data_IF_109725457316
#
_entry.id   IF_109725457316
#
_cell.length_a   1.000
_cell.length_b   1.000
_cell.length_c   1.000
_cell.angle_alpha   90.00
_cell.angle_beta   90.00
_cell.angle_gamma   90.00
#
_symmetry.space_group_name_H-M   'P 1'
#
loop_
_entity.id
_entity.type
_entity.pdbx_description
1 polymer ?
#
# COMPACT_ATOMS: atom_id res chain seq x y z
N UNK A 1 -18.19 0.15 1.21
CA UNK A 1 -18.45 -0.70 2.10
C UNK A 1 -19.57 -0.87 2.34
N UNK A 2 -20.09 -2.13 2.50
CA UNK A 2 -21.69 -2.72 2.40
C UNK A 2 -22.03 -2.22 4.03
N UNK A 3 -23.33 -2.20 3.94
CA UNK A 3 -23.92 -1.95 5.23
C UNK A 3 -24.22 -3.13 6.25
N UNK A 4 -24.16 -4.30 5.45
CA UNK A 4 -24.55 -5.31 5.86
C UNK A 4 -23.40 -6.31 6.48
N UNK A 5 -21.92 -5.45 6.65
CA UNK A 5 -20.85 -6.46 6.77
C UNK A 5 -20.10 -5.78 8.36
N UNK A 6 -19.43 -6.23 8.82
CA UNK A 6 -18.70 -5.81 10.11
C UNK A 6 -17.15 -6.19 9.54
N UNK A 7 -16.91 -5.30 9.32
CA UNK A 7 -15.21 -4.98 9.44
C UNK A 7 -14.46 -4.28 10.22
N UNK A 8 -13.29 -4.45 10.10
CA UNK A 8 -12.17 -4.56 11.05
C UNK A 8 -12.78 -5.10 12.28
N UNK A 9 -12.91 -6.50 12.48
CA UNK A 9 -13.35 -7.66 13.29
C UNK A 9 -11.48 -8.24 14.08
N UNK A 10 -11.66 -8.18 15.47
CA UNK A 10 -10.43 -8.20 15.97
C UNK A 10 -10.11 -9.83 15.13
N UNK A 11 -8.72 -9.95 15.04
CA UNK A 11 -7.74 -10.54 14.63
C UNK A 11 -8.24 -11.04 12.89
N UNK A 12 -8.91 -9.97 12.42
CA UNK A 12 -9.18 -10.17 11.09
C UNK A 12 -8.95 -9.54 10.06
N UNK A 13 -8.58 -9.36 8.49
CA UNK A 13 -7.81 -9.44 7.90
C UNK A 13 -9.18 -8.69 6.69
N UNK A 14 -9.43 -7.33 6.64
CA UNK A 14 -10.20 -6.60 5.71
C UNK A 14 -9.77 -6.60 4.72
N UNK A 15 -9.54 -6.77 3.27
CA UNK A 15 -9.28 -6.63 2.16
C UNK A 15 -10.32 -5.52 1.33
N UNK A 16 -9.82 -4.73 0.58
CA UNK A 16 -10.48 -3.36 -0.11
C UNK A 16 -9.75 -3.29 -1.27
N UNK A 17 -10.75 -2.83 -2.37
CA UNK A 17 -10.09 -2.47 -4.02
C UNK A 17 -11.10 -1.43 -4.40
N UNK A 18 -10.10 -0.56 -4.32
CA UNK A 18 -10.80 0.48 -4.98
C UNK A 18 -9.75 0.85 -6.30
N UNK A 19 -10.56 1.69 -7.36
CA UNK A 19 -9.93 2.38 -8.15
C UNK A 19 -9.55 3.80 -8.75
N UNK A 20 -8.81 4.15 -9.03
CA UNK A 20 -7.90 5.50 -8.72
C UNK A 20 -7.11 5.79 -10.34
N UNK A 21 -6.95 7.19 -10.36
CA UNK A 21 -6.14 7.26 -11.07
C UNK A 21 -4.55 6.69 -11.12
N UNK A 22 -4.07 6.58 -12.24
CA UNK A 22 -2.51 5.83 -12.01
C UNK A 22 -2.08 6.68 -11.20
N UNK A 23 -1.42 5.98 -10.31
CA UNK A 23 -0.05 6.41 -9.50
C UNK A 23 1.59 6.71 -10.22
N UNK A 24 1.95 8.26 -10.24
CA UNK A 24 3.13 7.91 -10.83
C UNK A 24 4.54 7.28 -10.17
N UNK A 25 3.96 6.64 -8.96
CA UNK A 25 5.44 5.90 -8.69
C UNK A 25 4.89 4.99 -7.39
N UNK A 26 5.34 4.02 -7.02
CA UNK A 26 5.12 3.39 -5.56
C UNK A 26 4.15 4.20 -4.36
N UNK A 27 3.48 3.68 -3.68
CA UNK A 27 2.70 4.32 -2.49
C UNK A 27 3.74 4.26 -1.31
N UNK A 28 4.26 5.80 -0.80
CA UNK A 28 5.25 6.21 0.55
C UNK A 28 4.18 6.71 1.18
N UNK A 29 3.23 6.94 1.24
CA UNK A 29 2.48 7.44 2.55
C UNK A 29 1.02 6.88 2.34
N UNK A 30 0.39 6.99 3.70
CA UNK A 30 -0.57 6.60 3.92
C UNK A 30 -2.04 7.52 4.97
N UNK A 31 -2.87 7.95 4.54
CA UNK A 31 -3.78 8.70 5.63
C UNK A 31 -5.02 8.01 6.49
N UNK A 32 -4.94 7.91 7.29
CA UNK A 32 -5.99 6.90 7.56
C UNK A 32 -7.08 7.66 8.41
N UNK A 33 -7.91 8.32 7.84
CA UNK A 33 -8.88 8.76 8.80
C UNK A 33 -10.48 8.32 8.96
N UNK A 34 -10.08 8.44 10.19
CA UNK A 34 -11.65 7.36 10.85
C UNK A 34 -12.30 8.50 11.05
N UNK A 35 -13.58 7.83 10.72
CA UNK A 35 -15.27 8.46 10.88
C UNK A 35 -16.23 7.47 11.55
N UNK A 36 -16.35 7.68 12.83
CA UNK A 36 -17.24 6.44 13.57
C UNK A 36 -17.10 6.83 14.86
N UNK A 37 -17.23 6.07 15.96
CA UNK A 37 -17.24 5.80 17.11
C UNK A 37 -15.96 4.39 17.49
N UNK A 38 -16.32 3.69 17.00
CA UNK A 38 -15.27 2.74 17.21
C UNK A 38 -13.61 2.59 17.17
N UNK A 39 -13.01 1.65 18.37
CA UNK A 39 -11.58 1.52 18.76
C UNK A 39 -11.36 0.03 17.89
N UNK A 40 -10.34 0.49 17.58
CA UNK A 40 -9.76 -0.99 16.62
C UNK A 40 -7.92 -1.14 16.85
N UNK A 41 -7.58 -1.93 16.88
CA UNK A 41 -6.01 -2.11 16.88
C UNK A 41 -5.27 -2.71 15.95
N UNK A 42 -4.99 -1.76 15.01
CA UNK A 42 -4.00 -2.25 13.26
C UNK A 42 -2.96 -2.84 13.65
N UNK A 43 -2.82 -3.61 13.16
CA UNK A 43 -1.49 -4.04 13.52
C UNK A 43 -0.63 -3.53 11.74
N UNK A 44 -1.08 -3.76 11.15
CA UNK A 44 -0.57 -3.54 10.04
C UNK A 44 -1.10 -2.85 8.70
N UNK A 45 -0.88 -2.13 7.38
CA UNK A 45 -1.51 -2.25 6.37
C UNK A 45 -0.63 -2.85 5.32
N UNK A 46 -1.35 -3.38 4.45
CA UNK A 46 -0.35 -3.48 3.23
C UNK A 46 -1.64 -2.82 1.82
N UNK A 47 -0.69 -2.49 0.90
CA UNK A 47 -1.29 -1.71 -0.14
C UNK A 47 -0.92 -2.14 -1.22
N UNK A 48 -1.88 -2.86 -2.71
CA UNK A 48 -1.46 -3.68 -3.33
C UNK A 48 -1.89 -2.49 -4.64
N UNK A 49 -0.93 -2.41 -6.10
CA UNK A 49 -1.33 -1.31 -6.71
C UNK A 49 -1.38 -2.37 -7.94
N UNK A 50 -2.09 -1.96 -8.61
CA UNK A 50 -2.46 -2.64 -9.90
C UNK A 50 -2.47 -1.71 -11.46
N UNK A 51 -1.89 -2.21 -12.32
CA UNK A 51 -2.32 -1.01 -13.23
C UNK A 51 -2.09 -1.81 -15.17
N UNK A 52 -2.89 -0.98 -15.69
CA UNK A 52 -2.90 -2.06 -17.17
C UNK A 52 -1.38 -1.60 -17.91
N UNK A 53 -0.55 -2.30 -18.14
CA UNK A 53 1.00 -2.34 -18.56
C UNK A 53 1.56 -1.57 -17.99
N UNK A 54 1.72 -2.11 -16.41
CA UNK A 54 2.74 -1.27 -15.60
C UNK A 54 2.77 -2.17 -14.34
N UNK A 55 4.64 -2.14 -14.00
CA UNK A 55 4.50 -3.06 -12.37
C UNK A 55 3.75 -2.72 -11.56
N UNK A 56 3.57 -4.49 -10.87
CA UNK A 56 2.71 -3.83 -9.76
C UNK A 56 3.99 -3.49 -8.63
N UNK A 57 3.04 -2.80 -7.86
CA UNK A 57 4.01 -2.38 -6.72
C UNK A 57 3.18 -2.74 -5.47
N UNK A 58 3.88 -3.16 -4.11
CA UNK A 58 3.05 -3.56 -2.92
C UNK A 58 3.85 -3.08 -1.82
N UNK A 59 3.35 -2.53 -0.96
CA UNK A 59 4.02 -2.05 0.16
C UNK A 59 3.46 -1.79 1.28
N UNK A 60 3.74 -2.33 2.75
CA UNK A 60 3.63 -2.97 3.44
C UNK A 60 3.72 -1.70 4.85
N UNK A 61 2.67 -1.16 5.70
CA UNK A 61 2.91 -0.16 6.64
C UNK A 61 3.04 -1.05 8.13
N UNK A 62 3.81 -0.58 9.04
CA UNK A 62 3.51 -1.30 10.45
C UNK A 62 2.84 -0.59 11.02
N UNK A 63 1.75 -0.35 12.17
CA UNK A 63 0.95 0.58 12.63
C UNK A 63 1.31 0.30 14.00
N UNK A 64 1.03 -1.25 14.47
CA UNK A 64 1.05 -1.61 16.02
C UNK A 64 0.71 -0.25 16.79
N UNK A 65 -0.71 0.07 17.14
CA UNK A 65 -1.54 0.49 17.70
C UNK A 65 -2.89 0.82 17.48
N UNK A 66 -3.72 1.30 18.67
CA UNK A 66 -5.20 1.60 18.82
C UNK A 66 -5.06 2.67 18.07
N UNK A 67 -6.20 2.89 17.22
CA UNK A 67 -7.19 3.67 16.29
C UNK A 67 -8.84 3.76 16.65
N UNK A 68 -8.71 5.45 17.42
CA UNK A 68 -9.60 5.26 17.76
C UNK A 68 -9.92 7.11 17.32
N UNK A 69 -11.49 7.47 17.25
CA UNK A 69 -11.98 8.54 16.68
C UNK A 69 -12.00 9.29 18.13
N UNK A 70 -11.02 10.11 18.36
CA UNK A 70 -10.84 11.20 18.98
C UNK A 70 -10.77 12.29 18.12
N UNK A 71 -12.46 13.14 17.84
CA UNK A 71 -12.27 13.50 16.72
C UNK A 71 -11.49 14.37 16.01
N UNK A 72 -11.47 13.75 14.87
CA UNK A 72 -10.62 14.55 13.54
C UNK A 72 -9.15 13.55 13.59
N UNK A 73 -8.84 12.55 14.01
CA UNK A 73 -8.13 11.98 14.29
C UNK A 73 -7.57 11.55 12.67
N UNK A 74 -7.06 12.08 11.75
CA UNK A 74 -6.23 11.48 11.12
C UNK A 74 -4.55 10.69 11.21
N UNK A 75 -4.57 9.84 11.12
CA UNK A 75 -3.06 8.86 11.48
C UNK A 75 -2.45 9.18 10.29
N UNK A 76 -1.55 9.85 9.73
CA UNK A 76 -0.68 9.58 9.09
C UNK A 76 1.11 8.55 8.71
N UNK A 77 1.03 7.59 8.08
CA UNK A 77 2.06 7.26 8.49
C UNK A 77 3.06 7.16 6.93
N UNK A 78 4.08 7.41 6.61
CA UNK A 78 4.71 8.13 6.05
C UNK A 78 5.99 6.69 5.99
N UNK A 79 6.39 6.17 5.04
CA UNK A 79 7.58 5.32 4.92
C UNK A 79 8.30 5.93 3.55
N UNK A 80 9.59 6.52 3.69
CA UNK A 80 10.10 7.47 2.85
C UNK A 80 10.35 6.52 1.74
N UNK A 81 9.47 7.08 0.56
CA UNK A 81 10.05 5.74 -0.62
C UNK A 81 11.84 6.82 -1.19
N UNK A 82 12.68 5.83 -0.78
CA UNK A 82 13.61 6.40 -1.48
C UNK A 82 13.45 6.78 -3.21
N UNK A 83 13.39 7.75 -3.82
CA UNK A 83 13.41 8.25 -4.91
C UNK A 83 15.23 7.36 -5.63
N UNK A 84 14.77 6.06 -5.80
CA UNK A 84 16.13 5.60 -6.29
C UNK A 84 15.48 5.57 -8.21
N UNK A 85 15.50 6.63 -8.55
CA UNK A 85 15.22 7.14 -9.92
C UNK A 85 16.95 6.91 -10.34
N UNK A 86 17.52 6.32 -10.55
CA UNK A 86 18.81 5.45 -11.39
C UNK A 86 18.43 5.12 -12.37
N UNK A 87 17.82 5.47 -13.17
CA UNK A 87 17.67 4.85 -14.78
C UNK A 87 19.15 3.83 -15.00
N UNK A 88 19.26 3.17 -14.75
CA UNK A 88 20.39 2.26 -14.82
C UNK A 88 19.98 0.68 -15.53
N UNK A 89 19.60 1.57 -16.72
CA UNK A 89 19.38 -0.07 -18.11
C UNK A 89 20.84 -0.61 -17.79
N UNK A 90 21.50 -1.75 -17.36
CA UNK A 90 22.45 -2.46 -17.45
C UNK A 90 21.91 -3.73 -18.70
N UNK A 91 21.34 -3.41 -20.06
CA UNK A 91 20.88 -4.41 -20.35
C UNK A 91 22.24 -5.79 -20.50
N UNK A 92 22.14 -6.83 -19.65
CA UNK A 92 22.66 -8.07 -19.69
C UNK A 92 22.06 -8.77 -20.63
N UNK A 93 22.28 -8.13 -22.01
CA UNK A 93 21.94 -9.69 -23.01
C UNK A 93 23.42 -10.58 -23.19
N UNK A 94 22.93 -12.04 -22.95
CA UNK A 94 24.06 -13.01 -23.16
C UNK A 94 24.34 -12.78 -24.41
N UNK A 95 25.34 -12.75 -24.81
CA UNK A 95 26.16 -13.13 -25.72
C UNK A 95 26.24 -14.87 -26.33
N UNK A 96 25.14 -15.10 -27.06
CA UNK A 96 25.36 -16.33 -27.57
C UNK A 96 26.34 -16.35 -28.97
N UNK A 97 27.36 -16.75 -28.78
CA UNK A 97 27.87 -16.78 -30.14
C UNK A 97 28.42 -18.44 -30.51
N UNK A 98 27.27 -18.39 -31.39
CA UNK A 98 27.47 -19.69 -31.81
C UNK A 98 28.49 -20.36 -32.98
N UNK A 99 29.49 -21.21 -32.50
CA UNK A 99 30.00 -22.33 -33.38
C UNK A 99 30.03 -22.23 -34.28
N UNK A 100 31.37 -21.98 -35.11
CA UNK A 100 31.83 -22.21 -36.28
C UNK A 100 33.06 -22.00 -36.72
#
# INVERSE_FOLDING_TARGET
>A
MGSSYNYFGHEEVDLFAGKCPCLHGPVCSIIIVLDGFNSWYCQSIEITTVGYGKPCSQKKFEVKKWLNVIKGSAVILQDECSDDDDDGVVSNVPLETSKE
#
